data_IF_774441494113
#
_entry.id   IF_774441494113
#
_cell.length_a   1.000
_cell.length_b   1.000
_cell.length_c   1.000
_cell.angle_alpha   90.00
_cell.angle_beta   90.00
_cell.angle_gamma   90.00
#
_symmetry.space_group_name_H-M   'P 1'
#
loop_
_entity.id
_entity.type
_entity.pdbx_description
1 polymer ?
#
# COMPACT_ATOMS: atom_id res chain seq x y z
N UNK A 1 -31.42 -14.45 -10.70
CA UNK A 1 -30.77 -15.30 -11.27
C UNK A 1 -29.23 -15.44 -10.24
N UNK A 2 -29.55 -16.62 -9.20
CA UNK A 2 -28.11 -16.76 -8.54
C UNK A 2 -27.15 -16.93 -9.26
N UNK A 3 -25.80 -16.12 -8.34
CA UNK A 3 -24.88 -15.96 -8.70
C UNK A 3 -24.30 -16.60 -8.29
N UNK A 4 -22.95 -17.46 -8.56
CA UNK A 4 -22.03 -18.10 -8.17
C UNK A 4 -20.17 -17.67 -8.63
N UNK A 5 -19.41 -18.41 -8.46
CA UNK A 5 -18.00 -18.13 -8.65
C UNK A 5 -17.86 -18.00 -10.26
N UNK A 6 -18.42 -19.21 -10.57
CA UNK A 6 -18.76 -19.46 -12.18
C UNK A 6 -18.83 -18.46 -12.86
N UNK A 7 -20.06 -17.82 -12.25
CA UNK A 7 -20.78 -16.78 -13.21
C UNK A 7 -19.89 -15.59 -13.30
N UNK A 8 -19.08 -15.20 -12.20
CA UNK A 8 -17.99 -13.94 -12.53
C UNK A 8 -16.64 -14.18 -12.63
N UNK A 9 -16.74 -15.97 -12.69
CA UNK A 9 -15.35 -16.46 -13.58
C UNK A 9 -15.46 -16.08 -15.23
N UNK A 10 -16.86 -15.75 -15.78
CA UNK A 10 -17.28 -15.99 -17.30
C UNK A 10 -17.18 -14.54 -17.50
N UNK A 11 -17.73 -13.73 -16.88
CA UNK A 11 -17.76 -12.09 -16.74
C UNK A 11 -16.22 -11.69 -16.91
N UNK A 12 -15.44 -12.11 -16.04
CA UNK A 12 -14.00 -11.93 -15.98
C UNK A 12 -13.51 -12.11 -17.30
N UNK A 13 -13.18 -13.54 -18.17
CA UNK A 13 -12.85 -14.15 -19.20
C UNK A 13 -13.44 -13.06 -20.05
N UNK A 14 -14.64 -12.75 -20.73
CA UNK A 14 -15.01 -11.73 -21.47
C UNK A 14 -15.17 -10.64 -21.33
N UNK A 15 -14.05 -9.86 -20.26
CA UNK A 15 -13.49 -8.70 -20.41
C UNK A 15 -12.81 -8.32 -20.04
N UNK A 16 -11.40 -8.98 -19.53
CA UNK A 16 -10.09 -9.26 -19.58
C UNK A 16 -9.54 -10.20 -20.83
N UNK A 17 -8.16 -9.42 -20.47
CA UNK A 17 -7.12 -10.44 -21.40
C UNK A 17 -7.06 -11.71 -20.71
N UNK A 18 -6.99 -12.71 -21.33
CA UNK A 18 -6.21 -13.73 -20.71
C UNK A 18 -4.40 -13.96 -20.39
N UNK A 19 -5.30 -14.04 -19.18
CA UNK A 19 -3.47 -14.31 -17.99
C UNK A 19 -4.00 -12.97 -17.51
N UNK A 20 -4.89 -11.71 -17.35
CA UNK A 20 -4.49 -10.81 -16.68
C UNK A 20 -4.21 -11.09 -15.37
N UNK A 21 -4.40 -12.16 -14.47
CA UNK A 21 -4.87 -12.16 -13.30
C UNK A 21 -6.23 -11.88 -12.52
N UNK A 22 -7.04 -11.28 -12.98
CA UNK A 22 -7.73 -10.82 -12.55
C UNK A 22 -9.03 -11.83 -11.29
N UNK A 23 -8.99 -13.04 -12.07
CA UNK A 23 -9.49 -14.27 -11.41
C UNK A 23 -8.76 -14.71 -10.05
N UNK A 24 -7.23 -14.59 -9.89
CA UNK A 24 -6.29 -14.57 -8.98
C UNK A 24 -6.56 -13.76 -7.74
N UNK A 25 -6.50 -12.74 -8.22
CA UNK A 25 -7.22 -11.35 -7.47
C UNK A 25 -8.54 -11.10 -6.79
N UNK A 26 -9.51 -11.38 -7.88
CA UNK A 26 -10.97 -12.00 -7.38
C UNK A 26 -10.62 -12.74 -6.26
N UNK A 27 -10.41 -13.89 -6.29
CA UNK A 27 -9.75 -15.01 -4.95
C UNK A 27 -9.53 -14.39 -4.04
N UNK A 28 -8.58 -13.81 -4.37
CA UNK A 28 -7.66 -12.98 -2.95
C UNK A 28 -8.97 -11.78 -2.17
N UNK A 29 -9.52 -10.73 -2.76
CA UNK A 29 -10.37 -10.13 -2.35
C UNK A 29 -11.55 -10.89 -1.76
N UNK A 30 -12.28 -11.74 -1.74
CA UNK A 30 -13.19 -12.79 -1.50
C UNK A 30 -12.59 -13.52 -0.21
N UNK A 31 -11.41 -13.60 -0.26
CA UNK A 31 -10.81 -14.31 1.42
C UNK A 31 -10.50 -12.65 2.25
N UNK A 32 -10.39 -11.62 2.07
CA UNK A 32 -10.02 -10.50 2.78
C UNK A 32 -10.85 -9.87 3.24
N UNK A 33 -12.17 -9.68 2.17
CA UNK A 33 -13.32 -8.50 2.31
C UNK A 33 -14.68 -9.68 3.21
N UNK A 34 -14.83 -10.98 2.35
CA UNK A 34 -15.93 -11.95 2.79
C UNK A 34 -15.28 -12.87 3.52
N UNK A 35 -14.13 -12.81 4.04
CA UNK A 35 -13.35 -13.68 5.35
C UNK A 35 -13.60 -15.51 4.59
N UNK A 36 -13.63 -15.54 3.08
CA UNK A 36 -13.93 -17.01 2.68
C UNK A 36 -13.07 -17.72 2.98
N UNK A 37 -12.75 -19.25 3.47
CA UNK A 37 -11.89 -20.16 3.13
C UNK A 37 -11.95 -20.59 2.19
N UNK A 38 -10.63 -21.17 2.26
CA UNK A 38 -10.09 -21.14 0.65
C UNK A 38 -10.88 -22.60 -0.05
N UNK A 39 -11.57 -23.72 1.38
CA UNK A 39 -12.50 -24.48 0.93
C UNK A 39 -13.61 -24.07 0.39
N UNK A 40 -14.13 -23.33 0.40
CA UNK A 40 -15.35 -22.73 0.48
C UNK A 40 -15.16 -22.11 -1.06
N UNK A 41 -14.11 -21.18 -1.43
CA UNK A 41 -13.63 -20.51 -3.09
C UNK A 41 -13.41 -22.15 -4.07
N UNK A 42 -12.86 -22.87 -3.77
CA UNK A 42 -12.22 -23.94 -4.77
C UNK A 42 -13.40 -25.66 -4.66
N UNK A 43 -13.56 -25.51 -3.71
CA UNK A 43 -14.74 -27.25 -3.27
C UNK A 43 -16.14 -26.92 -3.61
N UNK A 44 -16.52 -25.14 -3.18
CA UNK A 44 -17.77 -25.31 -3.44
C UNK A 44 -17.84 -23.90 -4.66
N UNK A 45 -17.81 -24.35 -5.57
CA UNK A 45 -18.08 -23.42 -7.26
C UNK A 45 -19.58 -23.56 -7.29
N UNK A 46 -20.21 -24.49 -6.15
CA UNK A 46 -21.62 -23.62 -6.81
C UNK A 46 -22.58 -23.17 -5.40
N UNK A 47 -21.29 -21.96 -4.64
CA UNK A 47 -21.87 -21.28 -3.58
C UNK A 47 -22.62 -20.36 -4.50
N UNK A 48 -23.84 -20.11 -4.31
CA UNK A 48 -24.49 -18.81 -4.17
C UNK A 48 -24.33 -17.61 -3.22
N UNK A 49 -23.60 -16.26 -3.86
CA UNK A 49 -23.73 -15.31 -3.16
C UNK A 49 -24.74 -14.29 -3.02
N UNK A 50 -24.93 -14.19 -1.59
CA UNK A 50 -26.08 -13.20 -1.01
C UNK A 50 -25.92 -11.75 -2.20
N UNK A 51 -27.01 -11.09 -1.84
CA UNK A 51 -27.00 -9.48 -2.95
C UNK A 51 -25.67 -8.96 -2.49
N UNK A 52 -25.71 -8.77 -1.12
CA UNK A 52 -24.54 -8.13 -0.67
C UNK A 52 -23.10 -8.27 -0.94
N UNK A 53 -22.82 -9.77 -1.56
CA UNK A 53 -21.45 -10.28 -1.44
C UNK A 53 -21.13 -9.44 -2.98
N UNK A 54 -22.54 -9.69 -4.00
CA UNK A 54 -22.74 -10.15 -5.20
C UNK A 54 -22.48 -8.39 -5.91
N UNK A 55 -23.00 -7.44 -4.74
CA UNK A 55 -22.56 -5.96 -5.10
C UNK A 55 -20.83 -5.52 -4.73
N UNK A 56 -20.42 -6.25 -3.81
CA UNK A 56 -19.14 -6.09 -3.37
C UNK A 56 -18.42 -6.79 -4.85
N UNK A 57 -18.90 -7.94 -5.20
CA UNK A 57 -18.05 -8.18 -6.19
C UNK A 57 -18.03 -7.97 -7.62
N UNK A 58 -19.20 -7.46 -8.02
CA UNK A 58 -19.42 -6.55 -9.27
C UNK A 58 -18.73 -5.09 -9.01
N UNK A 59 -18.83 -4.25 -8.63
CA UNK A 59 -18.01 -3.05 -7.83
C UNK A 59 -16.43 -3.79 -7.70
N UNK A 60 -15.81 -4.79 -7.78
CA UNK A 60 -14.57 -5.24 -7.41
C UNK A 60 -13.85 -5.55 -8.89
N UNK A 61 -15.02 -6.36 -9.55
CA UNK A 61 -14.74 -6.08 -11.07
C UNK A 61 -14.85 -4.70 -11.60
N UNK A 62 -15.48 -4.10 -11.71
CA UNK A 62 -15.62 -2.24 -12.17
C UNK A 62 -14.35 -1.87 -11.85
N UNK A 63 -14.08 -2.00 -10.88
CA UNK A 63 -12.43 -1.02 -10.63
C UNK A 63 -11.55 -1.78 -11.06
N UNK A 64 -11.46 -2.82 -11.72
CA UNK A 64 -10.83 -3.70 -11.84
C UNK A 64 -10.51 -3.53 -13.54
N UNK A 65 -11.90 -3.33 -14.18
CA UNK A 65 -12.22 -2.65 -15.50
C UNK A 65 -11.25 -0.99 -15.71
N UNK A 66 -11.65 -0.34 -14.51
CA UNK A 66 -10.78 1.06 -14.77
C UNK A 66 -9.97 0.59 -14.85
N UNK A 67 -8.75 -0.38 -14.80
CA UNK A 67 -7.41 -0.68 -14.15
C UNK A 67 -7.14 -0.09 -12.51
N UNK A 68 -8.11 0.04 -11.76
CA UNK A 68 -7.17 0.33 -10.42
C UNK A 68 -6.78 -0.97 -10.09
N UNK A 69 -5.56 -0.42 -9.00
CA UNK A 69 -4.67 -1.59 -8.46
C UNK A 69 -5.15 -2.32 -7.51
N UNK A 70 -5.20 -3.33 -7.04
CA UNK A 70 -5.91 -4.41 -5.89
C UNK A 70 -5.67 -3.60 -4.40
N UNK A 71 -4.46 -3.34 -4.38
CA UNK A 71 -3.95 -2.76 -3.10
C UNK A 71 -4.80 -1.74 -2.86
N UNK A 72 -5.34 -0.40 -4.08
CA UNK A 72 -6.32 0.57 -3.50
C UNK A 72 -7.40 0.06 -3.43
N UNK A 73 -8.25 -1.13 -3.70
CA UNK A 73 -9.81 -1.72 -3.78
C UNK A 73 -9.72 -2.39 -2.63
N UNK A 74 -8.73 -2.63 -2.06
CA UNK A 74 -8.68 -3.27 -0.95
C UNK A 74 -8.64 -2.47 0.39
N UNK A 75 -7.59 -1.14 -0.08
CA UNK A 75 -7.46 -0.20 0.84
C UNK A 75 -6.17 -1.13 2.22
N UNK A 76 -5.74 -1.21 1.47
CA UNK A 76 -4.59 -2.47 2.29
C UNK A 76 -3.35 -3.04 1.50
N UNK A 77 -1.90 -2.96 1.66
CA UNK A 77 -0.71 -3.52 1.42
C UNK A 77 0.42 -3.95 2.40
N UNK A 78 0.87 -5.17 2.29
CA UNK A 78 1.92 -5.35 2.90
C UNK A 78 3.26 -5.05 2.32
N UNK A 79 4.26 -4.51 3.91
CA UNK A 79 5.14 -3.75 3.01
C UNK A 79 6.56 -3.83 4.50
N UNK A 80 7.54 -4.29 4.40
CA UNK A 80 8.42 -5.20 5.67
C UNK A 80 7.20 -6.29 6.44
N UNK A 81 7.04 -6.17 7.51
CA UNK A 81 6.60 -6.73 8.27
C UNK A 81 4.91 -6.21 8.42
N UNK A 82 4.54 -5.42 8.08
CA UNK A 82 3.24 -4.93 8.46
C UNK A 82 2.52 -4.56 7.57
N UNK A 83 0.98 -4.48 7.70
CA UNK A 83 -0.18 -4.03 6.85
C UNK A 83 -0.19 -2.66 6.99
N UNK A 84 -0.12 -1.80 6.14
CA UNK A 84 -0.18 -0.84 5.02
C UNK A 84 -1.85 0.13 4.94
N UNK A 85 -2.58 0.28 5.23
CA UNK A 85 -3.77 1.46 4.52
C UNK A 85 -2.85 2.13 3.55
N UNK A 86 -3.43 1.59 2.24
CA UNK A 86 -2.92 2.96 0.91
C UNK A 86 -4.22 2.85 0.34
N UNK A 87 -4.56 4.25 -0.53
CA UNK A 87 -4.84 4.53 -1.08
C UNK A 87 -4.42 5.46 -2.37
N UNK A 88 -5.58 6.15 -3.48
CA UNK A 88 -5.24 6.84 -4.38
C UNK A 88 -3.80 8.40 -4.07
N UNK A 89 -3.79 8.47 -2.39
CA UNK A 89 -3.22 9.42 -2.31
C UNK A 89 -1.76 9.51 -2.02
N UNK A 90 -1.29 8.06 -2.22
CA UNK A 90 -0.24 7.73 -2.17
C UNK A 90 0.84 6.50 -2.98
N UNK A 91 2.05 6.96 -3.03
CA UNK A 91 2.35 5.10 -4.25
C UNK A 91 2.14 4.39 -3.18
N UNK A 92 1.64 3.03 -4.11
CA UNK A 92 2.00 1.56 -3.27
C UNK A 92 3.20 1.47 -3.06
N UNK A 93 3.35 0.94 -1.60
CA UNK A 93 4.89 0.69 -1.26
C UNK A 93 5.36 -0.18 -2.43
N UNK A 94 6.79 -0.39 -2.68
CA UNK A 94 7.30 -1.53 -3.64
C UNK A 94 8.10 -2.36 -2.60
N UNK A 95 8.44 -3.61 -2.91
CA UNK A 95 9.06 -5.10 -2.28
C UNK A 95 10.54 -4.23 -2.12
N UNK A 96 10.83 -3.59 -3.26
CA UNK A 96 12.75 -3.27 -3.32
C UNK A 96 12.51 -2.23 -2.24
N UNK A 97 12.11 -1.26 -2.26
CA UNK A 97 12.01 -0.25 -0.78
C UNK A 97 12.39 -0.92 0.63
N UNK A 98 11.73 -2.11 0.52
CA UNK A 98 12.54 -2.94 1.97
C UNK A 98 13.61 -2.92 2.48
N UNK A 99 14.88 -3.05 1.00
CA UNK A 99 16.08 -2.83 1.34
C UNK A 99 16.68 -1.22 2.21
N UNK A 100 15.83 -0.51 1.98
CA UNK A 100 16.25 0.73 3.13
C UNK A 100 15.81 0.33 4.38
N UNK A 101 14.62 0.09 5.04
CA UNK A 101 14.51 -0.70 6.15
C UNK A 101 15.55 -1.74 6.32
N UNK A 102 15.90 -2.70 5.79
CA UNK A 102 16.62 -3.33 6.44
C UNK A 102 18.16 -3.07 6.37
N UNK A 103 18.91 -1.99 5.92
CA UNK A 103 19.88 -1.12 5.79
C UNK A 103 19.94 -0.68 7.50
N UNK A 104 18.98 -0.33 7.25
CA UNK A 104 18.66 0.71 8.52
C UNK A 104 19.01 -0.25 10.31
N UNK A 105 17.98 -1.35 9.92
CA UNK A 105 17.38 -2.27 11.06
C UNK A 105 18.56 -2.73 11.47
N UNK A 106 19.50 -2.96 10.45
CA UNK A 106 21.02 -3.99 10.50
C UNK A 106 22.19 -3.37 10.81
N UNK A 107 21.81 -1.63 10.48
CA UNK A 107 23.10 -0.77 10.96
C UNK A 107 23.39 -0.46 12.61
N UNK A 108 24.47 -1.08 13.08
CA UNK A 108 25.05 -0.75 14.03
C UNK A 108 25.34 0.55 14.87
N UNK A 109 23.83 1.54 15.18
CA UNK A 109 23.80 2.99 15.72
C UNK A 109 24.68 3.00 17.20
N UNK A 110 25.89 3.89 17.60
CA UNK A 110 26.03 3.80 18.75
C UNK A 110 25.41 4.43 19.59
N UNK A 111 24.25 5.07 19.66
CA UNK A 111 23.17 5.94 20.38
C UNK A 111 21.98 5.73 19.51
N UNK A 112 21.28 6.75 20.65
CA UNK A 112 19.83 7.24 20.03
C UNK A 112 19.72 8.13 18.71
N UNK A 113 19.23 8.13 17.87
CA UNK A 113 19.36 8.86 16.24
C UNK A 113 17.95 9.36 16.02
N UNK A 114 17.94 10.33 15.79
CA UNK A 114 16.82 11.22 14.27
C UNK A 114 17.49 10.74 13.00
N UNK A 115 15.82 10.20 12.72
CA UNK A 115 16.14 9.59 10.90
C UNK A 115 15.10 10.39 10.53
N UNK A 116 14.84 11.38 9.10
CA UNK A 116 14.42 11.75 8.06
C UNK A 116 14.00 10.46 7.12
N UNK A 117 12.13 10.56 7.25
CA UNK A 117 12.01 9.56 5.96
C UNK A 117 11.46 10.71 5.00
N UNK A 118 11.85 11.73 3.91
CA UNK A 118 12.04 12.49 3.10
C UNK A 118 11.03 11.66 2.22
N UNK A 119 9.97 12.58 1.49
CA UNK A 119 8.52 12.04 0.70
C UNK A 119 7.96 10.41 1.45
N UNK A 120 7.64 10.73 2.37
CA UNK A 120 7.38 9.56 3.19
C UNK A 120 6.33 8.65 2.96
N UNK A 121 4.84 9.69 1.80
CA UNK A 121 4.01 8.56 1.25
C UNK A 121 3.30 8.18 2.43
N UNK A 122 3.17 7.30 2.21
CA UNK A 122 2.22 6.08 3.36
C UNK A 122 2.84 5.96 4.75
N UNK A 123 4.12 6.56 4.63
CA UNK A 123 4.81 6.32 5.93
C UNK A 123 5.39 4.98 6.20
N UNK A 124 5.59 4.02 5.00
CA UNK A 124 5.85 2.75 4.99
C UNK A 124 7.39 2.33 5.57
N UNK A 125 8.06 3.31 4.88
CA UNK A 125 9.74 2.86 5.33
C UNK A 125 9.83 3.65 6.94
N UNK A 126 9.24 5.17 6.66
CA UNK A 126 9.76 5.61 8.27
C UNK A 126 8.98 4.59 9.72
N UNK A 127 7.99 4.10 9.65
CA UNK A 127 6.83 3.42 10.52
C UNK A 127 7.74 2.11 10.83
N UNK A 128 7.84 1.38 9.62
CA UNK A 128 8.54 -0.18 9.89
C UNK A 128 10.28 -0.11 10.85
N UNK A 129 10.95 1.02 10.72
CA UNK A 129 11.94 1.74 11.11
C UNK A 129 11.69 2.08 12.71
N UNK A 130 10.75 2.84 12.85
CA UNK A 130 10.38 3.24 14.46
C UNK A 130 9.88 1.94 15.21
N UNK A 131 9.01 1.23 14.52
CA UNK A 131 8.88 -0.01 15.05
C UNK A 131 9.75 -0.71 15.65
N UNK A 132 10.67 -1.29 14.79
CA UNK A 132 11.76 -2.00 14.97
C UNK A 132 12.64 -1.65 15.87
N UNK A 133 12.67 -0.03 16.06
CA UNK A 133 13.51 1.29 17.06
C UNK A 133 12.93 1.69 17.46
N UNK A 134 12.71 1.17 18.51
CA UNK A 134 11.64 2.20 19.58
C UNK A 134 12.76 3.49 20.21
N UNK A 135 13.56 3.46 20.15
CA UNK A 135 14.63 4.33 20.84
C UNK A 135 15.11 5.35 19.57
N UNK A 136 14.92 5.06 18.99
CA UNK A 136 15.09 6.31 17.34
C UNK A 136 13.85 7.31 17.75
N UNK A 137 13.99 8.39 17.15
CA UNK A 137 13.03 9.77 16.91
C UNK A 137 12.85 9.24 15.30
N UNK A 138 11.74 9.11 15.01
CA UNK A 138 11.72 8.82 13.59
C UNK A 138 11.08 10.27 12.89
N UNK A 139 11.02 10.75 11.86
CA UNK A 139 10.15 11.71 11.37
C UNK A 139 10.44 11.41 9.88
N UNK A 140 8.84 11.40 9.26
CA UNK A 140 8.01 11.34 7.91
C UNK A 140 8.16 12.68 7.43
N UNK A 141 8.23 12.99 6.41
CA UNK A 141 7.90 14.43 6.01
C UNK A 141 7.22 14.47 4.47
N UNK A 142 6.71 14.86 3.97
CA UNK A 142 5.86 15.22 2.61
C UNK A 142 5.25 16.30 2.12
N UNK A 143 5.06 16.71 1.16
CA UNK A 143 5.15 17.98 0.55
C UNK A 143 3.31 17.91 0.39
N UNK A 144 3.13 16.89 0.22
CA UNK A 144 1.39 16.76 0.04
C UNK A 144 0.64 15.97 1.65
N UNK A 145 -0.17 17.42 2.08
CA UNK A 145 -1.01 17.03 2.85
C UNK A 145 -1.95 15.69 3.40
N UNK A 146 -2.26 15.22 1.76
CA UNK A 146 -2.65 14.10 1.87
C UNK A 146 -1.86 12.76 1.87
N UNK A 147 -0.79 12.65 1.37
CA UNK A 147 -0.07 11.85 1.88
C UNK A 147 0.45 11.71 3.23
N UNK A 148 0.56 12.80 4.00
CA UNK A 148 0.50 12.46 5.55
C UNK A 148 -0.56 12.20 6.35
N UNK A 149 -2.15 12.52 5.75
CA UNK A 149 -3.19 11.91 6.22
C UNK A 149 -3.10 10.79 6.13
N UNK A 150 -2.47 9.61 5.03
CA UNK A 150 -2.53 8.22 5.24
C UNK A 150 -1.48 7.73 5.70
N UNK A 151 0.00 8.37 6.31
CA UNK A 151 0.86 8.30 7.10
C UNK A 151 0.33 8.27 8.04
N UNK A 152 -0.72 8.99 8.40
CA UNK A 152 -1.12 9.83 9.87
C UNK A 152 -2.03 8.36 9.87
N UNK A 153 -3.00 7.88 9.19
CA UNK A 153 -3.79 6.95 9.46
C UNK A 153 -2.86 5.55 9.73
N UNK A 154 -2.09 5.19 9.31
CA UNK A 154 -1.03 4.07 9.65
C UNK A 154 -0.12 4.54 10.59
N UNK A 155 0.16 5.29 10.97
CA UNK A 155 0.93 5.66 12.24
C UNK A 155 -0.07 5.10 13.84
N UNK A 156 -1.05 5.12 13.57
CA UNK A 156 -2.52 5.35 14.36
C UNK A 156 -2.86 3.57 14.66
N UNK A 157 -2.56 3.02 12.93
CA UNK A 157 -2.97 1.77 13.25
C UNK A 157 -2.22 0.99 13.71
N UNK A 158 -1.19 0.94 13.68
CA UNK A 158 0.57 0.76 14.02
C UNK A 158 0.64 0.75 15.22
N UNK A 159 -0.14 1.57 16.10
CA UNK A 159 0.25 2.74 17.50
C UNK A 159 1.67 2.97 17.50
N UNK A 160 2.74 3.54 16.58
CA UNK A 160 3.63 3.86 16.45
C UNK A 160 3.75 5.59 16.93
N UNK A 161 4.45 5.41 18.61
CA UNK A 161 4.46 6.61 18.90
C UNK A 161 5.71 7.65 18.98
N UNK A 162 6.71 6.99 18.39
CA UNK A 162 7.96 7.20 18.01
C UNK A 162 8.11 7.75 16.75
N UNK A 163 7.08 7.88 15.69
CA UNK A 163 7.44 8.27 14.29
C UNK A 163 5.95 9.94 14.19
N UNK A 164 6.56 10.69 13.68
CA UNK A 164 6.30 12.28 13.54
C UNK A 164 6.60 12.71 12.10
N UNK A 165 5.22 13.36 11.75
CA UNK A 165 5.19 13.39 10.43
C UNK A 165 5.05 15.26 10.60
N UNK A 166 5.32 15.62 9.47
CA UNK A 166 6.22 17.06 9.44
C UNK A 166 5.31 17.28 7.49
N UNK A 167 4.96 18.00 7.19
CA UNK A 167 4.69 19.10 6.14
C UNK A 167 5.51 19.40 5.82
N UNK A 168 6.11 19.41 4.56
CA UNK A 168 7.88 19.83 4.31
C UNK A 168 7.96 19.75 2.61
N UNK A 169 8.52 20.82 2.13
CA UNK A 169 9.03 20.97 0.57
C UNK A 169 10.56 20.51 0.85
N UNK A 170 10.88 18.96 0.47
CA UNK A 170 11.87 18.46 1.34
C UNK A 170 13.00 18.88 2.06
N UNK A 171 13.93 19.20 2.36
CA UNK A 171 14.24 19.46 3.06
C UNK A 171 14.58 21.06 3.67
N UNK A 172 13.83 21.73 3.13
CA UNK A 172 14.06 23.09 3.15
C UNK A 172 13.61 24.13 4.43
N UNK A 173 12.63 23.45 5.51
CA UNK A 173 12.42 23.66 6.57
C UNK A 173 13.14 23.11 7.99
N UNK A 174 14.43 22.27 7.31
CA UNK A 174 15.05 21.41 8.13
C UNK A 174 16.25 22.41 8.35
N UNK A 175 16.90 22.70 9.60
CA UNK A 175 18.49 23.07 9.83
C UNK A 175 19.39 22.06 9.45
N UNK A 176 20.42 22.69 9.26
CA UNK A 176 22.01 21.45 8.80
C UNK A 176 21.91 20.93 10.08
N UNK A 177 22.47 19.47 10.02
CA UNK A 177 22.67 18.52 11.14
C UNK A 177 21.18 18.32 11.99
N UNK A 178 20.01 18.61 11.34
CA UNK A 178 18.75 18.27 12.31
C UNK A 178 18.86 16.56 12.55
N UNK A 179 19.17 15.98 11.37
CA UNK A 179 19.19 14.33 11.58
C UNK A 179 20.43 13.91 11.61
N UNK A 180 20.35 12.77 12.12
CA UNK A 180 21.81 11.45 12.01
C UNK A 180 21.63 10.62 10.53
N UNK A 181 20.69 10.68 9.77
CA UNK A 181 20.04 10.06 8.84
C UNK A 181 19.15 10.54 8.18
N UNK A 182 19.51 10.53 6.82
CA UNK A 182 17.91 10.86 5.94
C UNK A 182 17.52 9.87 4.85
N UNK A 183 17.14 9.29 4.68
CA UNK A 183 16.11 8.07 3.63
C UNK A 183 15.10 8.34 2.74
N UNK A 184 14.91 8.36 1.55
CA UNK A 184 14.22 8.79 0.78
C UNK A 184 14.55 7.81 -0.39
N UNK A 185 12.73 7.47 -0.71
CA UNK A 185 12.48 6.92 -1.85
C UNK A 185 11.53 7.54 -2.81
N UNK A 186 12.48 8.65 -3.74
CA UNK A 186 11.82 10.17 -4.23
C UNK A 186 11.15 9.40 -5.87
N UNK A 187 9.83 10.16 -6.15
CA UNK A 187 9.68 9.58 -7.28
C UNK A 187 10.85 9.84 -8.66
N UNK A 188 11.12 8.68 -9.33
CA UNK A 188 12.52 8.66 -9.70
C UNK A 188 11.93 8.17 -11.80
N UNK A 189 10.67 8.44 -12.11
CA UNK A 189 10.23 7.95 -13.39
C UNK A 189 9.86 9.91 -14.16
N UNK A 190 10.97 9.80 -15.33
CA UNK A 190 10.58 10.87 -15.24
C UNK A 190 9.18 10.91 -16.81
N UNK A 191 8.89 12.05 -16.62
CA UNK A 191 7.29 12.38 -17.07
C UNK A 191 6.79 11.68 -18.74
N UNK A 192 8.37 11.28 -19.25
CA UNK A 192 7.69 10.73 -20.59
C UNK A 192 8.27 9.42 -20.99
N UNK A 193 8.33 8.60 -19.54
CA UNK A 193 8.88 7.09 -19.87
C UNK A 193 7.26 6.05 -19.63
N UNK A 194 7.16 5.36 -20.27
CA UNK A 194 6.05 4.32 -20.76
C UNK A 194 5.35 3.67 -19.75
N UNK A 195 6.53 3.63 -18.78
CA UNK A 195 6.05 2.92 -17.53
C UNK A 195 4.98 3.81 -16.64
N UNK A 196 5.03 4.94 -16.93
CA UNK A 196 3.88 5.74 -15.99
C UNK A 196 2.67 5.29 -16.20
N UNK A 197 2.10 5.15 -17.35
CA UNK A 197 0.54 4.17 -18.11
C UNK A 197 0.36 3.44 -17.33
N UNK A 198 0.99 2.45 -16.47
CA UNK A 198 1.19 1.63 -15.43
C UNK A 198 0.74 1.95 -13.99
N UNK A 199 1.14 3.28 -13.99
CA UNK A 199 1.28 4.48 -12.62
C UNK A 199 -0.05 4.99 -12.60
N UNK A 200 -1.07 5.11 -13.52
CA UNK A 200 -1.76 5.81 -13.84
C UNK A 200 -2.90 6.58 -12.38
N UNK A 201 -2.97 5.72 -11.48
CA UNK A 201 -3.88 5.59 -10.24
C UNK A 201 -3.13 6.02 -9.47
N UNK A 202 -1.80 6.17 -9.25
CA UNK A 202 -0.84 6.20 -8.17
C UNK A 202 -0.70 8.30 -8.43
N UNK A 203 -0.36 8.73 -7.50
CA UNK A 203 0.34 10.18 -7.35
C UNK A 203 1.67 10.21 -8.11
N UNK A 204 1.62 11.37 -8.94
CA UNK A 204 3.69 11.58 -9.35
C UNK A 204 4.20 12.43 -8.10
#
# INVERSE_FOLDING_TARGET
>A
MSKNLTHYNNIIDNSFEAGSGVKKELVFYLKEKLFLKHKDIYLNKEKIFTDSEDILIENFIKKKQEGIPLDYILNSTKFYEEEFYVDERVLIPRPETELLVDYINNYDFPRKIKILDAGTGSGCIGISIATKNPKFEVYGSDYAINSLNVAKINKKNLDVANFHLIQADWLCCFDEKSFDVIISNPPYIAEEDPHLNDLKHEPY
#
